data_IF_510328354228
#
_entry.id   IF_510328354228
#
_cell.length_a   1.000
_cell.length_b   1.000
_cell.length_c   1.000
_cell.angle_alpha   90.00
_cell.angle_beta   90.00
_cell.angle_gamma   90.00
#
_symmetry.space_group_name_H-M   'P 1'
#
loop_
_entity.id
_entity.type
_entity.pdbx_description
1 polymer ?
#
# COMPACT_ATOMS: atom_id res chain seq x y z
N UNK A 1 -21.75 14.73 -6.43
CA UNK A 1 -21.47 13.91 -5.04
C UNK A 1 -20.16 14.04 -4.68
N UNK A 2 -19.70 15.39 -4.14
CA UNK A 2 -18.28 15.32 -3.57
C UNK A 2 -18.50 15.06 -2.60
N UNK A 3 -17.76 13.62 -2.21
CA UNK A 3 -17.85 12.99 -0.88
C UNK A 3 -16.95 13.67 -0.24
N UNK A 4 -17.16 14.48 0.79
CA UNK A 4 -16.20 14.96 1.68
C UNK A 4 -16.61 13.19 2.91
N UNK A 5 -15.76 12.88 2.55
CA UNK A 5 -15.24 11.50 3.10
C UNK A 5 -13.80 11.68 3.26
N UNK A 6 -13.20 13.18 3.37
CA UNK A 6 -11.73 13.38 3.43
C UNK A 6 -11.85 13.79 5.41
N UNK A 7 -12.68 13.46 6.10
CA UNK A 7 -12.24 13.61 7.64
C UNK A 7 -12.65 12.57 8.28
N UNK A 8 -14.07 12.25 8.24
CA UNK A 8 -14.25 11.05 8.66
C UNK A 8 -13.91 9.69 8.67
N UNK A 9 -13.42 9.52 7.52
CA UNK A 9 -12.64 7.99 7.83
C UNK A 9 -11.05 8.19 8.12
N UNK A 10 -10.46 8.89 7.65
CA UNK A 10 -9.30 9.75 8.27
C UNK A 10 -8.80 9.90 9.98
N UNK A 11 -9.64 10.16 10.45
CA UNK A 11 -9.74 10.69 11.68
C UNK A 11 -9.83 8.93 12.54
N UNK A 12 -10.72 8.04 12.27
CA UNK A 12 -10.53 6.57 12.71
C UNK A 12 -9.07 6.12 12.58
N UNK A 13 -9.25 5.84 10.91
CA UNK A 13 -7.63 5.24 10.56
C UNK A 13 -6.57 5.89 11.09
N UNK A 14 -6.45 6.88 11.73
CA UNK A 14 -5.49 7.58 12.65
C UNK A 14 -5.40 7.03 13.83
N UNK A 15 -6.44 7.05 14.46
CA UNK A 15 -6.33 6.59 15.63
C UNK A 15 -6.44 5.40 15.90
N UNK A 16 -6.83 4.22 15.03
CA UNK A 16 -6.03 2.65 14.73
C UNK A 16 -4.36 2.72 14.74
N UNK A 17 -4.14 3.20 13.80
CA UNK A 17 -2.80 3.77 13.43
C UNK A 17 -1.91 4.02 15.07
N UNK A 18 -2.14 5.00 15.59
CA UNK A 18 -2.11 5.84 17.03
C UNK A 18 -1.80 4.61 17.96
N UNK A 19 -3.22 4.30 18.02
CA UNK A 19 -3.70 3.37 18.84
C UNK A 19 -2.89 2.18 18.96
N UNK A 20 -2.65 1.44 17.74
CA UNK A 20 -1.79 0.25 17.35
C UNK A 20 -0.58 0.81 17.44
N UNK A 21 -0.01 1.81 17.45
CA UNK A 21 1.71 2.57 17.75
C UNK A 21 1.68 2.38 19.77
N UNK A 22 1.10 2.91 19.53
CA UNK A 22 0.54 3.12 21.48
C UNK A 22 0.71 1.99 22.16
N UNK A 23 -0.22 1.29 22.09
CA UNK A 23 -0.34 -0.35 22.36
C UNK A 23 0.95 -1.08 22.04
N UNK A 24 1.29 -1.52 20.88
CA UNK A 24 2.65 -1.85 20.43
C UNK A 24 3.75 -1.05 21.51
N UNK A 25 3.84 -0.23 21.78
CA UNK A 25 4.73 1.33 22.56
C UNK A 25 4.64 1.09 24.06
N UNK A 26 3.35 0.42 24.46
CA UNK A 26 2.98 0.37 25.85
C UNK A 26 3.01 -1.47 25.95
N UNK A 27 2.90 -1.89 25.09
CA UNK A 27 3.72 -3.40 25.12
C UNK A 27 4.91 -3.94 25.30
N UNK A 28 5.61 -2.90 24.54
CA UNK A 28 7.22 -3.53 24.33
C UNK A 28 7.58 -2.52 25.98
N UNK A 29 6.87 -1.37 26.61
CA UNK A 29 7.53 -1.06 27.68
C UNK A 29 7.08 -2.00 28.91
N UNK A 30 6.01 -2.47 28.63
CA UNK A 30 6.00 -3.65 29.64
C UNK A 30 6.24 -4.83 30.08
N UNK A 31 7.06 -5.55 29.09
CA UNK A 31 7.66 -6.51 28.42
C UNK A 31 9.12 -5.93 28.64
N UNK A 32 9.67 -5.25 28.16
CA UNK A 32 10.82 -4.81 28.61
C UNK A 32 11.22 -4.16 29.89
N UNK A 33 11.56 -4.86 30.96
CA UNK A 33 12.15 -4.47 32.30
C UNK A 33 13.11 -3.19 31.98
N UNK A 34 12.85 -2.42 32.13
CA UNK A 34 13.76 -1.32 31.80
C UNK A 34 14.98 -1.51 32.57
N UNK A 35 15.85 -2.48 32.60
CA UNK A 35 16.99 -2.58 32.74
C UNK A 35 17.44 -1.83 31.93
N UNK A 36 18.24 -0.87 31.21
CA UNK A 36 19.13 -0.58 30.45
C UNK A 36 19.06 -2.20 29.70
N UNK A 37 19.09 -2.49 28.63
CA UNK A 37 19.43 -3.14 27.44
C UNK A 37 20.59 -2.97 26.72
N UNK A 38 21.87 -2.90 27.43
CA UNK A 38 23.03 -2.60 26.75
C UNK A 38 23.37 -3.45 25.48
N UNK A 39 22.72 -2.66 24.68
CA UNK A 39 22.72 -2.44 22.84
C UNK A 39 24.19 -3.11 22.34
N UNK A 40 24.77 -2.98 23.86
CA UNK A 40 26.58 -3.43 23.47
C UNK A 40 26.69 -4.81 23.75
N UNK A 41 25.57 -5.44 24.41
CA UNK A 41 25.41 -7.08 24.93
C UNK A 41 24.63 -7.73 23.48
N UNK A 42 24.10 -6.59 23.11
CA UNK A 42 23.15 -7.44 21.72
C UNK A 42 23.99 -7.24 20.77
N UNK A 43 25.27 -7.76 20.45
CA UNK A 43 25.68 -6.65 18.76
C UNK A 43 24.91 -7.89 17.76
N UNK A 44 24.80 -7.33 16.78
CA UNK A 44 24.09 -8.06 15.37
C UNK A 44 24.15 -9.12 14.95
N UNK A 45 25.68 -10.30 15.04
CA UNK A 45 25.70 -10.97 14.71
C UNK A 45 25.96 -12.19 15.86
N UNK A 46 25.35 -11.97 17.11
CA UNK A 46 25.46 -12.95 18.37
C UNK A 46 24.54 -13.10 19.10
N UNK A 47 24.48 -14.49 18.75
CA UNK A 47 23.38 -15.68 19.41
C UNK A 47 23.37 -15.42 20.50
N UNK A 48 22.36 -14.96 21.37
CA UNK A 48 22.75 -14.94 23.01
C UNK A 48 21.77 -16.11 23.83
N UNK A 49 21.96 -16.62 24.24
CA UNK A 49 21.09 -17.74 25.02
C UNK A 49 19.91 -16.91 25.38
N UNK A 50 19.60 -15.92 26.59
CA UNK A 50 18.60 -15.33 26.88
C UNK A 50 17.43 -14.56 25.28
N UNK A 51 17.97 -15.33 24.31
CA UNK A 51 17.14 -14.93 23.03
C UNK A 51 16.46 -15.98 22.57
N UNK A 52 16.56 -17.30 22.95
CA UNK A 52 15.88 -18.63 22.66
C UNK A 52 14.44 -18.30 22.95
N UNK A 53 13.74 -18.22 22.08
CA UNK A 53 12.43 -18.51 22.57
C UNK A 53 12.06 -19.52 23.47
N UNK A 54 11.65 -19.61 24.68
CA UNK A 54 10.80 -20.64 25.43
C UNK A 54 9.99 -21.24 24.81
N UNK A 55 9.90 -22.23 23.53
CA UNK A 55 8.29 -22.25 23.37
C UNK A 55 8.57 -23.28 22.63
N UNK A 56 8.17 -24.47 23.74
CA UNK A 56 7.16 -25.63 23.44
C UNK A 56 8.30 -27.03 23.84
N UNK A 57 7.25 -27.47 24.50
CA UNK A 57 8.02 -29.13 25.06
C UNK A 57 8.57 -29.80 23.85
N UNK A 58 9.43 -31.05 23.85
CA UNK A 58 10.01 -31.58 22.84
C UNK A 58 9.51 -32.80 21.83
N UNK A 59 8.07 -32.35 21.50
CA UNK A 59 7.50 -33.07 20.71
C UNK A 59 7.13 -32.94 19.43
N UNK A 60 7.28 -34.04 18.24
CA UNK A 60 7.96 -34.09 16.64
C UNK A 60 7.07 -32.70 15.40
N UNK A 61 6.29 -32.07 16.54
CA UNK A 61 5.78 -31.03 15.82
C UNK A 61 6.65 -29.64 15.91
N UNK A 62 7.02 -29.34 16.88
CA UNK A 62 7.86 -27.89 16.74
C UNK A 62 8.22 -27.30 16.28
N UNK A 63 9.28 -28.38 15.48
CA UNK A 63 9.93 -27.62 13.77
C UNK A 63 9.14 -26.83 12.99
N UNK A 64 8.05 -27.69 12.85
CA UNK A 64 6.99 -27.21 11.56
C UNK A 64 6.08 -25.64 12.22
N UNK A 65 5.55 -25.55 13.39
CA UNK A 65 5.27 -24.44 14.10
C UNK A 65 5.92 -23.63 14.32
N UNK A 66 7.81 -23.69 14.52
CA UNK A 66 8.64 -22.60 14.73
C UNK A 66 8.69 -21.65 13.62
N UNK A 67 8.82 -23.11 12.00
CA UNK A 67 9.38 -22.20 10.81
C UNK A 67 7.77 -20.96 10.75
N UNK A 68 6.78 -21.78 10.75
CA UNK A 68 5.68 -21.14 10.48
C UNK A 68 5.26 -19.83 10.94
N UNK A 69 5.87 -19.64 12.61
CA UNK A 69 5.76 -18.55 13.53
C UNK A 69 6.95 -17.88 12.86
N UNK A 70 8.18 -17.74 12.81
CA UNK A 70 9.07 -16.83 12.37
C UNK A 70 8.49 -16.69 10.60
N UNK A 71 7.41 -16.70 9.97
CA UNK A 71 7.23 -16.76 8.58
C UNK A 71 6.05 -15.91 8.49
N UNK A 72 5.23 -16.06 9.93
CA UNK A 72 4.33 -15.11 10.14
C UNK A 72 4.41 -13.29 9.71
N UNK A 73 5.12 -13.10 10.30
CA UNK A 73 5.90 -11.23 10.27
C UNK A 73 6.21 -11.20 8.49
N UNK A 74 6.77 -12.04 7.45
CA UNK A 74 6.84 -12.07 6.27
C UNK A 74 6.05 -12.29 5.64
N UNK A 75 4.46 -12.68 6.23
CA UNK A 75 3.50 -12.64 4.98
C UNK A 75 2.51 -11.50 5.43
N UNK A 76 2.80 -11.09 6.51
CA UNK A 76 2.16 -10.09 6.79
C UNK A 76 2.71 -8.61 6.23
N UNK A 77 3.88 -9.07 6.00
CA UNK A 77 4.94 -7.87 5.19
C UNK A 77 4.53 -7.92 3.92
N UNK A 78 4.30 -8.80 3.42
CA UNK A 78 3.65 -9.54 1.78
C UNK A 78 2.19 -8.73 1.52
N UNK A 79 1.37 -9.12 2.80
CA UNK A 79 -0.12 -8.43 2.22
C UNK A 79 0.07 -7.06 2.06
N UNK A 80 0.67 -6.12 3.34
CA UNK A 80 0.89 -4.83 3.33
C UNK A 80 1.88 -4.26 2.26
N UNK A 81 2.36 -4.84 1.73
CA UNK A 81 2.87 -4.87 0.51
C UNK A 81 2.26 -4.54 -0.75
N UNK A 82 1.40 -5.98 -1.02
CA UNK A 82 0.09 -5.90 -2.25
C UNK A 82 -0.54 -4.55 -2.21
N UNK A 83 -1.11 -4.32 -0.46
CA UNK A 83 -2.15 -3.58 -0.45
C UNK A 83 -1.47 -1.78 -0.89
N UNK A 84 -0.65 -1.56 -0.11
CA UNK A 84 0.20 -0.20 -0.92
C UNK A 84 0.73 0.12 -1.87
N UNK A 85 1.29 -1.06 -2.79
CA UNK A 85 1.45 -1.24 -4.27
C UNK A 85 0.15 -0.69 -5.26
N UNK A 86 -0.77 -1.36 -4.85
CA UNK A 86 -2.09 -1.67 -5.40
C UNK A 86 -2.92 0.36 -5.18
N UNK A 87 -2.22 0.84 -3.71
CA UNK A 87 -2.72 2.58 -3.70
C UNK A 87 -2.03 3.15 -4.07
N UNK A 88 -0.56 3.71 -3.87
CA UNK A 88 0.04 3.99 -4.99
C UNK A 88 0.00 3.80 -6.63
N UNK A 89 -0.67 3.13 -6.95
CA UNK A 89 -1.25 2.71 -8.73
C UNK A 89 -2.20 3.51 -8.63
N UNK A 90 -3.46 3.46 -7.93
CA UNK A 90 -4.18 4.06 -8.10
C UNK A 90 -4.04 5.61 -8.34
N UNK A 91 -3.25 6.15 -6.85
CA UNK A 91 -2.93 7.74 -7.09
C UNK A 91 -2.91 8.19 -8.39
N UNK A 92 -1.85 7.92 -8.75
CA UNK A 92 -1.59 8.54 -10.32
C UNK A 92 -2.43 8.12 -11.70
N UNK A 93 -3.74 6.91 -11.39
CA UNK A 93 -4.35 7.25 -12.47
C UNK A 93 -5.45 8.06 -12.46
N UNK A 94 -5.73 8.27 -10.56
CA UNK A 94 -6.80 8.99 -10.26
C UNK A 94 -6.25 10.69 -10.61
N UNK A 95 -5.33 11.00 -10.70
CA UNK A 95 -4.47 12.69 -10.78
C UNK A 95 -4.45 12.31 -12.38
N UNK A 96 -4.65 11.72 -12.86
CA UNK A 96 -4.35 11.51 -14.77
C UNK A 96 -6.28 11.58 -14.79
N UNK A 97 -6.63 11.38 -14.24
CA UNK A 97 -8.21 11.34 -14.43
C UNK A 97 -8.67 12.68 -14.53
N UNK A 98 -8.19 13.01 -12.87
CA UNK A 98 -8.75 14.28 -12.37
C UNK A 98 -8.29 15.58 -13.54
N UNK A 99 -7.31 15.07 -14.22
CA UNK A 99 -6.63 16.45 -15.44
C UNK A 99 -7.53 16.38 -16.65
N UNK A 100 -8.33 15.62 -16.67
CA UNK A 100 -9.27 16.04 -18.00
C UNK A 100 -10.04 16.76 -17.35
N UNK A 101 -10.03 16.82 -16.14
CA UNK A 101 -11.65 18.37 -15.56
C UNK A 101 -10.84 19.89 -15.56
N UNK A 102 -11.78 20.66 -15.95
CA UNK A 102 -11.30 21.64 -16.21
C UNK A 102 -11.03 22.53 -17.77
N UNK A 103 -11.81 21.49 -18.81
CA UNK A 103 -11.70 22.82 -20.12
C UNK A 103 -10.59 22.36 -20.63
N UNK A 104 -9.80 21.53 -20.20
CA UNK A 104 -8.66 21.76 -20.93
C UNK A 104 -8.28 20.35 -21.23
N UNK A 105 -8.71 19.86 -22.86
CA UNK A 105 -8.77 19.03 -23.65
C UNK A 105 -7.35 18.18 -24.25
N UNK A 106 -7.54 16.87 -23.76
CA UNK A 106 -6.47 15.89 -23.95
C UNK A 106 -6.61 14.67 -24.37
N UNK A 107 -5.72 14.30 -25.39
CA UNK A 107 -5.69 12.63 -25.66
C UNK A 107 -5.59 11.73 -24.82
N UNK A 108 -6.07 10.66 -24.81
CA UNK A 108 -6.27 9.57 -23.99
C UNK A 108 -4.75 8.67 -24.12
N UNK A 109 -4.61 7.95 -23.13
CA UNK A 109 -2.97 7.44 -23.03
C UNK A 109 -4.00 5.75 -23.09
N UNK A 110 -3.38 5.08 -24.39
CA UNK A 110 -2.88 4.11 -24.78
C UNK A 110 -1.94 3.07 -24.32
N UNK A 111 -2.43 1.63 -24.25
CA UNK A 111 -0.89 0.49 -24.24
C UNK A 111 -1.01 -0.30 -25.71
N UNK A 112 -1.69 0.07 -26.66
CA UNK A 112 -1.24 -0.46 -28.09
C UNK A 112 -0.82 0.77 -28.70
N UNK A 113 -0.24 1.11 -30.26
CA UNK A 113 0.13 2.14 -30.92
C UNK A 113 -0.69 3.06 -30.90
N UNK A 114 -0.70 4.80 -30.78
CA UNK A 114 -1.23 5.31 -30.63
C UNK A 114 -1.73 5.77 -32.03
N UNK A 115 -3.16 6.37 -32.28
CA UNK A 115 -4.04 6.97 -33.07
C UNK A 115 -3.81 8.36 -32.51
N UNK A 116 -4.28 9.40 -33.98
CA UNK A 116 -4.63 10.83 -33.82
C UNK A 116 -3.62 11.37 -32.51
N UNK A 117 -4.24 11.47 -31.93
CA UNK A 117 -3.96 13.06 -30.51
C UNK A 117 -3.56 11.87 -29.49
N UNK A 118 -4.02 10.67 -29.36
CA UNK A 118 -3.43 9.29 -28.84
C UNK A 118 -1.79 9.38 -27.88
N UNK A 119 -2.05 9.49 -26.76
CA UNK A 119 -0.62 9.33 -26.21
C UNK A 119 -0.17 7.48 -25.41
N UNK A 120 1.10 7.44 -25.81
CA UNK A 120 1.14 5.78 -25.32
C UNK A 120 1.76 6.04 -23.89
N UNK A 121 1.52 5.06 -23.30
CA UNK A 121 1.48 4.56 -21.74
C UNK A 121 2.49 4.37 -21.44
N UNK A 122 3.44 4.44 -20.05
CA UNK A 122 4.32 4.48 -19.76
C UNK A 122 4.10 2.43 -19.55
N UNK A 123 5.18 1.78 -20.08
CA UNK A 123 4.93 0.02 -20.02
C UNK A 123 4.86 -0.25 -18.65
N UNK A 124 5.24 0.57 -17.44
CA UNK A 124 4.48 0.13 -16.33
C UNK A 124 3.61 1.18 -15.72
N UNK A 125 2.54 0.88 -15.31
CA UNK A 125 0.70 2.13 -14.61
C UNK A 125 1.81 2.81 -13.50
N UNK A 126 2.91 2.51 -13.04
CA UNK A 126 3.84 3.56 -12.14
C UNK A 126 5.18 4.06 -12.46
N UNK A 127 5.64 5.21 -12.22
CA UNK A 127 7.07 5.32 -12.59
C UNK A 127 7.80 4.58 -11.72
N UNK A 128 8.41 4.10 -12.56
CA UNK A 128 9.93 2.79 -12.25
C UNK A 128 10.48 3.82 -11.13
N UNK A 129 10.57 5.22 -10.85
CA UNK A 129 11.62 5.33 -9.39
C UNK A 129 10.89 5.26 -8.35
N UNK A 130 9.97 5.43 -8.10
CA UNK A 130 9.07 5.36 -7.26
C UNK A 130 8.44 3.45 -7.17
N UNK A 131 8.25 2.89 -8.17
CA UNK A 131 7.73 1.18 -8.04
C UNK A 131 8.97 0.49 -6.96
N UNK A 132 10.34 1.04 -7.69
CA UNK A 132 11.50 0.56 -7.39
C UNK A 132 11.94 0.91 -6.01
N UNK A 133 11.96 2.48 -5.30
CA UNK A 133 12.02 3.07 -4.25
C UNK A 133 10.95 2.46 -3.27
N UNK A 134 10.04 2.15 -3.62
CA UNK A 134 8.80 1.04 -2.82
C UNK A 134 9.31 -0.48 -2.77
N UNK A 135 9.46 -0.90 -3.91
CA UNK A 135 10.16 -2.54 -3.66
C UNK A 135 11.07 -2.79 -3.24
N UNK A 136 12.09 -1.66 -3.07
CA UNK A 136 13.65 -1.85 -2.38
C UNK A 136 13.44 -1.28 -0.59
N UNK A 137 12.46 -1.18 -0.57
CA UNK A 137 12.19 -0.80 0.70
C UNK A 137 11.57 -1.99 1.31
N UNK A 138 10.42 -2.45 0.52
CA UNK A 138 9.66 -3.69 1.03
C UNK A 138 10.82 -4.74 1.07
N UNK A 139 11.84 -5.24 0.40
CA UNK A 139 12.47 -6.17 0.82
C UNK A 139 13.84 -5.67 1.49
N UNK A 140 14.19 -4.54 1.76
CA UNK A 140 14.95 -4.00 3.07
C UNK A 140 14.13 -4.56 4.15
N UNK A 141 12.86 -4.25 4.27
CA UNK A 141 11.97 -4.43 5.70
C UNK A 141 11.93 -6.43 6.04
N UNK A 142 11.68 -6.79 4.57
CA UNK A 142 11.34 -8.59 4.73
C UNK A 142 13.23 -9.13 5.13
N UNK A 143 13.91 -8.66 4.67
CA UNK A 143 15.37 -8.72 5.05
C UNK A 143 16.07 -7.88 6.31
N UNK A 144 15.20 -7.30 6.89
CA UNK A 144 15.26 -6.86 8.48
C UNK A 144 14.24 -7.78 9.46
N UNK A 145 12.93 -8.11 8.86
CA UNK A 145 12.38 -9.10 9.67
C UNK A 145 12.80 -10.54 9.62
N UNK A 146 13.77 -11.02 8.74
CA UNK A 146 14.21 -12.28 8.58
C UNK A 146 16.10 -12.25 9.47
N UNK A 147 16.69 -11.07 10.17
CA UNK A 147 17.26 -10.90 11.14
C UNK A 147 16.95 -10.98 12.23
N UNK A 148 15.12 -10.74 12.72
CA UNK A 148 14.38 -10.07 13.72
C UNK A 148 14.12 -11.70 14.24
N UNK A 149 13.80 -12.31 13.54
CA UNK A 149 13.14 -13.78 14.00
C UNK A 149 13.78 -14.54 13.30
N UNK A 150 14.22 -15.92 13.71
CA UNK A 150 15.18 -16.62 12.66
C UNK A 150 15.18 -18.11 13.60
N UNK A 151 15.93 -19.17 12.51
CA UNK A 151 15.64 -20.24 13.62
C UNK A 151 16.62 -20.88 13.79
N UNK A 152 17.08 -21.20 15.00
CA UNK A 152 18.45 -21.70 15.65
C UNK A 152 17.99 -23.40 15.85
N UNK A 153 19.09 -23.86 15.63
CA UNK A 153 19.29 -25.12 15.88
C UNK A 153 20.44 -25.35 17.15
N UNK A 154 20.08 -25.76 18.44
CA UNK A 154 20.76 -26.40 19.48
C UNK A 154 21.22 -27.92 19.51
N UNK A 155 22.67 -28.07 19.71
CA UNK A 155 23.15 -29.45 19.52
C UNK A 155 23.85 -29.43 20.66
N UNK A 156 23.59 -30.52 21.85
CA UNK A 156 24.16 -30.38 23.41
C UNK A 156 24.97 -31.99 22.44
N UNK A 157 26.46 -31.55 23.27
CA UNK A 157 27.57 -32.63 22.87
C UNK A 157 27.74 -33.15 24.30
N UNK A 158 27.83 -34.24 24.86
CA UNK A 158 28.11 -35.07 25.45
C UNK A 158 30.14 -34.85 25.67
N UNK A 159 30.42 -35.60 26.83
CA UNK A 159 31.68 -35.68 27.05
C UNK A 159 32.82 -36.95 26.03
N UNK A 160 32.12 -37.17 25.14
CA UNK A 160 32.68 -38.13 24.20
C UNK A 160 32.79 -37.47 22.85
N UNK A 161 32.18 -36.45 22.81
CA UNK A 161 31.79 -35.29 21.41
C UNK A 161 30.86 -36.08 20.91
N UNK A 162 30.06 -36.73 21.09
CA UNK A 162 28.40 -37.05 20.26
C UNK A 162 27.56 -36.07 20.81
N UNK A 163 26.52 -35.96 19.59
CA UNK A 163 25.32 -35.06 20.07
C UNK A 163 24.13 -35.99 20.81
N UNK A 164 23.94 -35.62 21.75
CA UNK A 164 22.99 -36.19 23.29
C UNK A 164 21.79 -35.50 22.81
N UNK A 165 21.20 -33.96 22.65
CA UNK A 165 20.23 -34.00 22.29
C UNK A 165 20.44 -32.42 20.95
N UNK A 166 19.34 -32.63 20.62
CA UNK A 166 19.12 -31.76 19.33
C UNK A 166 17.77 -31.21 19.02
N UNK A 167 17.84 -29.65 19.50
CA UNK A 167 16.59 -28.70 20.04
C UNK A 167 16.57 -27.94 18.95
N UNK A 168 15.83 -27.90 17.70
CA UNK A 168 15.14 -26.89 16.54
C UNK A 168 14.34 -26.21 17.92
N UNK A 169 14.98 -24.68 17.78
CA UNK A 169 13.92 -23.49 18.17
C UNK A 169 14.19 -22.20 17.38
N UNK A 170 12.94 -21.18 17.85
CA UNK A 170 13.03 -19.93 17.52
C UNK A 170 13.83 -18.98 18.36
N UNK A 171 14.72 -18.00 17.77
CA UNK A 171 15.50 -17.10 18.27
C UNK A 171 14.77 -15.66 17.76
N UNK A 172 15.48 -14.87 18.53
CA UNK A 172 14.73 -13.35 18.36
C UNK A 172 15.75 -12.10 18.22
N UNK A 173 16.19 -10.84 17.83
CA UNK A 173 16.98 -9.91 17.65
C UNK A 173 16.09 -8.75 18.51
N UNK A 174 16.40 -8.03 19.28
CA UNK A 174 15.39 -7.31 19.80
C UNK A 174 15.96 -5.45 18.85
N UNK A 175 17.69 -5.81 18.95
CA UNK A 175 17.63 -4.99 17.73
C UNK A 175 17.06 -4.93 16.22
N UNK A 176 17.07 -6.19 15.97
CA UNK A 176 16.33 -6.25 14.66
C UNK A 176 14.72 -5.70 14.66
N UNK A 177 13.96 -6.46 15.70
CA UNK A 177 12.58 -5.66 16.00
C UNK A 177 12.67 -4.64 16.07
N UNK A 178 13.50 -3.95 16.89
CA UNK A 178 13.70 -2.36 17.07
C UNK A 178 13.57 -1.37 15.59
N UNK A 179 14.30 -2.34 14.99
CA UNK A 179 14.91 -1.34 13.66
C UNK A 179 13.33 -1.64 12.19
N UNK A 180 12.70 -3.32 12.60
CA UNK A 180 11.56 -3.44 12.14
C UNK A 180 10.46 -2.46 12.28
N UNK A 181 10.08 -2.53 13.80
CA UNK A 181 8.58 -1.36 14.24
C UNK A 181 9.32 0.23 13.71
N UNK A 182 10.66 0.83 14.30
CA UNK A 182 11.08 1.78 13.69
C UNK A 182 10.61 2.38 12.17
N UNK A 183 11.00 1.13 10.85
CA UNK A 183 11.01 1.28 9.70
C UNK A 183 9.38 1.14 9.29
N UNK A 184 8.45 -0.03 10.49
CA UNK A 184 7.22 0.16 9.88
C UNK A 184 6.59 1.01 10.09
N UNK A 185 7.09 2.17 10.98
CA UNK A 185 6.27 3.18 11.84
C UNK A 185 6.15 4.07 10.29
N UNK A 186 7.48 4.48 10.16
CA UNK A 186 8.04 5.16 8.77
C UNK A 186 7.20 4.93 8.03
N UNK A 187 7.04 3.78 7.71
CA UNK A 187 6.16 3.34 6.25
C UNK A 187 4.60 3.57 6.53
N UNK A 188 3.87 3.37 7.56
CA UNK A 188 3.10 3.90 7.86
C UNK A 188 2.50 5.01 7.71
N UNK A 189 3.48 6.33 8.35
CA UNK A 189 3.55 7.59 8.49
C UNK A 189 3.31 8.42 6.76
N UNK A 190 4.53 7.54 6.03
CA UNK A 190 4.75 7.61 4.84
C UNK A 190 2.97 7.65 4.15
N UNK A 191 2.25 6.33 4.47
CA UNK A 191 1.37 6.26 3.34
C UNK A 191 -0.09 6.94 4.05
N UNK A 192 -0.28 7.13 5.49
CA UNK A 192 -0.98 8.16 5.96
C UNK A 192 -0.55 9.71 5.49
N UNK A 193 0.63 9.92 5.45
CA UNK A 193 0.75 11.58 4.67
C UNK A 193 0.55 11.40 3.36
N UNK A 194 1.03 10.56 2.57
CA UNK A 194 0.47 10.47 1.22
C UNK A 194 -0.89 10.52 0.91
N UNK A 195 -2.09 9.73 1.70
CA UNK A 195 -3.48 9.61 1.51
C UNK A 195 -3.98 11.35 2.30
N UNK A 196 -3.08 11.95 2.68
CA UNK A 196 -3.94 13.69 3.11
C UNK A 196 -3.57 14.85 1.72
N UNK A 197 -2.27 13.77 0.74
CA UNK A 197 -2.58 14.98 -0.75
C UNK A 197 -3.94 14.53 -1.71
N UNK A 198 -4.81 15.53 -1.83
CA UNK A 198 -5.52 15.84 -2.73
C UNK A 198 -5.29 15.92 -3.91
N UNK A 199 -6.75 15.17 -4.55
CA UNK A 199 -5.94 15.67 -6.26
C UNK A 199 -6.00 16.82 -6.40
N UNK A 200 -5.71 17.50 -7.70
CA UNK A 200 -5.28 19.23 -8.40
C UNK A 200 -6.61 19.71 -7.86
N UNK A 201 -7.81 19.13 -9.14
CA UNK A 201 -8.92 19.67 -9.46
C UNK A 201 -10.36 19.07 -8.44
N UNK A 202 -10.13 17.85 -8.32
CA UNK A 202 -11.48 17.27 -7.56
C UNK A 202 -12.72 17.04 -8.28
N UNK A 203 -12.99 17.43 -8.97
CA UNK A 203 -14.00 17.77 -9.63
C UNK A 203 -14.93 16.61 -10.83
N UNK A 204 -14.23 15.40 -11.31
CA UNK A 204 -14.09 14.28 -11.91
C UNK A 204 -14.19 13.79 -10.28
N UNK A 205 -15.80 12.93 -10.11
CA UNK A 205 -16.12 11.26 -9.71
C UNK A 205 -14.08 10.43 -9.98
N UNK A 206 -14.19 10.06 -8.58
CA UNK A 206 -12.74 8.96 -8.62
C UNK A 206 -13.24 7.25 -9.03
N UNK A 207 -13.36 7.40 -10.65
CA UNK A 207 -13.50 6.19 -11.30
C UNK A 207 -12.81 4.28 -10.86
N UNK A 208 -11.59 5.02 -10.46
CA UNK A 208 -10.84 4.02 -10.16
C UNK A 208 -10.15 3.09 -10.83
N UNK A 209 -10.13 1.66 -10.78
CA UNK A 209 -10.65 0.66 -11.27
C UNK A 209 -11.88 -0.30 -11.49
N UNK A 210 -13.27 0.72 -11.59
CA UNK A 210 -14.57 -0.12 -11.37
C UNK A 210 -14.94 0.17 -13.37
N UNK A 211 -14.94 -0.85 -13.53
CA UNK A 211 -15.60 -1.00 -15.02
C UNK A 211 -16.56 -0.46 -15.48
N UNK A 212 -17.38 0.14 -14.36
CA UNK A 212 -18.73 -0.10 -14.40
C UNK A 212 -18.71 1.69 -14.48
N UNK A 213 -18.32 2.27 -13.65
CA UNK A 213 -17.97 4.19 -13.47
C UNK A 213 -17.05 4.08 -14.48
N UNK A 214 -16.55 3.76 -15.23
CA UNK A 214 -14.96 3.95 -16.93
C UNK A 214 -16.44 4.29 -17.69
N UNK A 215 -17.12 3.05 -17.91
CA UNK A 215 -18.32 3.11 -18.91
C UNK A 215 -19.68 3.95 -18.55
N UNK A 216 -19.70 4.47 -17.59
CA UNK A 216 -20.45 5.25 -17.51
C UNK A 216 -20.20 7.22 -17.70
N UNK A 217 -18.81 7.10 -17.48
CA UNK A 217 -17.89 8.40 -17.87
C UNK A 217 -17.71 8.43 -19.47
N UNK A 218 -17.69 7.24 -20.13
CA UNK A 218 -17.54 7.27 -21.07
C UNK A 218 -18.54 6.96 -22.68
N UNK A 219 -19.79 6.95 -22.10
CA UNK A 219 -21.13 7.26 -22.43
C UNK A 219 -21.30 8.60 -23.42
N UNK A 220 -20.53 8.70 -24.57
CA UNK A 220 -20.28 9.92 -24.94
C UNK A 220 -21.69 9.83 -26.13
N UNK A 221 -22.10 10.79 -26.75
CA UNK A 221 -23.13 11.11 -27.19
C UNK A 221 -22.94 10.64 -28.70
N UNK A 222 -24.12 9.84 -29.48
CA UNK A 222 -23.71 9.05 -30.51
C UNK A 222 -23.15 9.95 -31.70
N UNK A 223 -23.00 11.07 -31.52
CA UNK A 223 -22.66 11.75 -33.01
C UNK A 223 -21.10 11.63 -32.94
N UNK A 224 -20.47 11.36 -31.89
CA UNK A 224 -18.67 11.19 -31.76
C UNK A 224 -18.28 10.23 -31.47
N UNK A 225 -19.04 9.15 -31.07
CA UNK A 225 -18.33 7.79 -30.36
C UNK A 225 -17.55 6.96 -31.41
N UNK A 226 -17.38 7.31 -32.64
CA UNK A 226 -16.57 6.75 -33.75
C UNK A 226 -15.36 7.44 -33.63
N UNK A 227 -15.20 8.68 -33.11
CA UNK A 227 -13.96 9.12 -33.52
C UNK A 227 -13.26 9.75 -32.36
N UNK A 228 -14.20 9.54 -30.82
CA UNK A 228 -13.86 10.32 -30.24
C UNK A 228 -12.90 9.99 -29.40
N UNK A 229 -12.46 8.46 -29.70
CA UNK A 229 -11.63 7.80 -29.00
C UNK A 229 -9.95 8.45 -29.30
N UNK A 230 -9.37 9.07 -30.61
CA UNK A 230 -8.62 9.28 -31.35
C UNK A 230 -8.27 11.50 -30.99
N UNK A 231 -9.91 11.84 -30.28
CA UNK A 231 -9.38 12.83 -29.97
C UNK A 231 -9.10 14.05 -29.11
N UNK A 232 -8.57 15.08 -28.70
CA UNK A 232 -8.62 15.80 -27.36
C UNK A 232 -9.56 15.41 -26.85
N UNK A 233 -10.20 15.06 -25.50
CA UNK A 233 -11.11 14.93 -24.63
C UNK A 233 -10.69 15.29 -23.60
N UNK A 234 -11.98 16.26 -23.06
CA UNK A 234 -12.76 16.95 -21.47
C UNK A 234 -13.61 16.36 -21.26
N UNK A 235 -13.76 16.21 -19.27
CA UNK A 235 -14.72 15.55 -18.92
C UNK A 235 -15.82 16.83 -18.36
N UNK A 236 -17.16 16.41 -18.57
CA UNK A 236 -17.65 17.61 -17.83
C UNK A 236 -19.74 17.34 -18.36
N UNK A 237 -20.40 18.32 -18.36
CA UNK A 237 -21.83 18.19 -18.86
C UNK A 237 -21.69 18.15 -19.81
N UNK A 238 -22.82 17.09 -20.72
CA UNK A 238 -22.68 17.38 -22.20
C UNK A 238 -24.20 17.68 -22.25
N UNK A 239 -25.60 17.08 -22.01
CA UNK A 239 -26.70 17.34 -21.92
C UNK A 239 -27.15 18.63 -21.85
N UNK A 240 -28.00 18.61 -23.05
CA UNK A 240 -28.67 20.09 -22.85
C UNK A 240 -29.57 20.10 -21.28
N UNK A 241 -29.57 21.79 -20.88
CA UNK A 241 -29.92 21.99 -19.85
C UNK A 241 -31.24 21.57 -19.69
N UNK A 242 -32.17 21.05 -20.52
CA UNK A 242 -33.46 20.49 -19.83
C UNK A 242 -33.66 19.20 -20.29
N UNK A 243 -32.44 18.31 -20.01
CA UNK A 243 -32.65 16.64 -19.76
C UNK A 243 -32.56 16.50 -18.33
N UNK A 244 -33.26 16.17 -17.21
CA UNK A 244 -33.24 15.59 -16.36
C UNK A 244 -33.01 14.06 -15.67
N UNK A 245 -32.04 13.53 -15.22
CA UNK A 245 -31.49 13.62 -14.81
C UNK A 245 -29.84 14.20 -15.95
N UNK A 246 -29.48 15.00 -16.05
CA UNK A 246 -28.21 16.00 -16.43
C UNK A 246 -26.98 14.57 -17.25
N UNK A 247 -26.45 14.95 -17.99
CA UNK A 247 -25.36 13.62 -18.59
C UNK A 247 -24.26 14.51 -18.46
N UNK A 248 -23.20 13.56 -17.48
CA UNK A 248 -21.37 13.24 -17.38
C UNK A 248 -20.91 12.42 -18.51
N UNK A 249 -20.23 13.32 -19.16
CA UNK A 249 -19.07 12.01 -20.04
C UNK A 249 -17.94 12.94 -20.56
N UNK A 250 -17.02 12.11 -21.39
CA UNK A 250 -16.10 12.95 -22.01
C UNK A 250 -16.48 13.35 -23.55
N UNK A 251 -16.23 14.35 -23.44
CA UNK A 251 -16.37 15.11 -25.15
C UNK A 251 -15.32 15.33 -25.52
N UNK A 252 -15.28 15.77 -27.24
CA UNK A 252 -14.32 16.44 -27.79
C UNK A 252 -14.94 17.86 -27.95
N UNK A 253 -15.72 18.34 -27.35
CA UNK A 253 -16.54 19.93 -27.47
C UNK A 253 -16.35 20.35 -26.17
N UNK A 254 -16.59 21.66 -25.79
CA UNK A 254 -16.65 21.82 -24.73
C UNK A 254 -17.59 21.59 -24.08
N UNK A 255 -16.99 21.10 -22.64
CA UNK A 255 -18.02 20.67 -21.33
C UNK A 255 -18.00 22.23 -20.27
N UNK A 256 -19.37 21.99 -19.61
CA UNK A 256 -19.40 22.83 -18.78
C UNK A 256 -18.85 22.32 -17.42
N UNK A 257 -18.62 22.79 -16.56
CA UNK A 257 -18.20 21.83 -14.76
C UNK A 257 -20.13 21.71 -14.73
N UNK A 258 -19.66 20.49 -13.98
CA UNK A 258 -20.81 19.70 -13.16
C UNK A 258 -21.57 21.22 -11.96
N UNK A 259 -22.76 21.25 -11.85
CA UNK A 259 -22.90 22.06 -10.40
C UNK A 259 -23.39 21.10 -8.96
N UNK A 260 -23.27 22.41 -8.21
CA UNK A 260 -22.95 21.02 -6.82
C UNK A 260 -24.68 20.93 -6.27
N UNK A 261 -25.03 19.71 -6.22
CA UNK A 261 -26.37 19.72 -5.69
C UNK A 261 -27.03 19.08 -7.24
N UNK A 262 -26.65 19.22 -8.04
CA UNK A 262 -27.80 18.65 -9.22
C UNK A 262 -27.66 17.26 -9.68
N UNK A 263 -28.71 16.43 -10.05
CA UNK A 263 -28.22 15.13 -10.28
C UNK A 263 -27.63 14.78 -11.65
N UNK A 264 -26.86 14.20 -11.85
CA UNK A 264 -26.51 13.73 -13.03
C UNK A 264 -26.08 11.74 -13.22
N UNK A 265 -26.46 11.40 -14.33
CA UNK A 265 -26.17 10.06 -14.87
C UNK A 265 -24.69 10.13 -15.63
#
# INVERSE_FOLDING_TARGET
MVVSVDGLFAFPSLCVCDGLLWFGLADLREQISLAPVSLEKYKPDVVHSDTIMKVFNPERNVLILGVILANIPQVLMSLIYFNYNALFTCIPLAAEWDRFFGGKKKGLRVSTWPQGDQRQTYFLQLPYRCSLALAAFSGGLHWLISQSIFLIKVEAYGDDDTVQDEMTSSGWSPVGIILVLVAGAALIAFLVTTGYFRLRYGGIPVVGSCSAAIAAACHADPSERDSLATLPLTWGVVSAKDVEPGHCSFTSKDAEKPVEGCLYE
#
